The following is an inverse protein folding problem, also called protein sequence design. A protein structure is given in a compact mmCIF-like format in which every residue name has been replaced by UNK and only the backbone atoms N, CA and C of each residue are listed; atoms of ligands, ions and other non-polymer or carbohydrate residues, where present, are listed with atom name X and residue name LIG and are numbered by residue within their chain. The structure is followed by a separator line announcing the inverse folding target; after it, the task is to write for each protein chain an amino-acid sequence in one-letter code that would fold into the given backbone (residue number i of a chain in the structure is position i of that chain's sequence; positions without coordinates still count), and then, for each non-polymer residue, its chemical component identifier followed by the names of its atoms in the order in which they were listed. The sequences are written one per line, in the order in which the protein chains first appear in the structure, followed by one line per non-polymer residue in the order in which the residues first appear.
data_IF_041614600998
#
_entry.id   IF_041614600998
#
_cell.length_a   1.000
_cell.length_b   1.000
_cell.length_c   1.000
_cell.angle_alpha   90.00
_cell.angle_beta   90.00
_cell.angle_gamma   90.00
#
_symmetry.space_group_name_H-M   'P 1'
#
loop_
_entity.id
_entity.type
_entity.pdbx_description
1 polymer ?
#
# COMPACT_ATOMS: atom_id res chain seq x y z
N UNK A 1 -2.93 -11.43 8.46
CA UNK A 1 -3.68 -11.20 9.70
C UNK A 1 -3.02 -9.94 9.75
N UNK A 2 -3.23 -8.87 10.06
CA UNK A 2 -2.25 -7.95 10.28
C UNK A 2 -3.06 -6.33 11.26
N UNK A 3 -2.70 -6.90 12.27
CA UNK A 3 -2.84 -6.04 13.61
C UNK A 3 -2.18 -5.08 13.84
N UNK A 4 -2.89 -3.94 14.13
CA UNK A 4 -2.20 -2.40 13.90
C UNK A 4 -1.28 -2.33 15.19
N UNK A 5 -0.31 -1.81 14.93
CA UNK A 5 1.29 -1.53 15.36
C UNK A 5 1.82 -2.55 15.19
N UNK A 6 2.06 -3.68 15.10
CA UNK A 6 3.10 -4.70 15.28
C UNK A 6 3.40 -4.98 13.59
N UNK A 7 2.51 -4.55 12.46
CA UNK A 7 2.28 -4.84 11.28
C UNK A 7 3.38 -4.45 10.32
N UNK A 8 3.99 -3.51 10.63
CA UNK A 8 4.91 -2.90 9.57
C UNK A 8 6.29 -3.70 9.59
N UNK A 9 6.60 -4.26 11.04
CA UNK A 9 7.51 -5.15 11.19
C UNK A 9 7.49 -6.96 10.56
N UNK A 10 6.52 -6.88 10.71
CA UNK A 10 5.64 -8.31 10.11
C UNK A 10 5.49 -8.08 8.06
N UNK A 11 4.96 -7.39 7.89
CA UNK A 11 4.71 -6.77 6.40
C UNK A 11 6.23 -6.72 5.25
N UNK A 12 7.14 -5.88 6.26
CA UNK A 12 8.39 -5.73 6.04
C UNK A 12 9.25 -7.43 5.81
N UNK A 13 8.49 -8.26 6.53
CA UNK A 13 9.24 -9.50 6.33
C UNK A 13 8.65 -10.45 4.89
N UNK A 14 7.12 -10.52 5.15
CA UNK A 14 6.22 -10.39 4.30
C UNK A 14 6.82 -10.54 2.77
N UNK A 15 6.97 -8.75 2.70
CA UNK A 15 7.32 -8.24 1.78
C UNK A 15 8.84 -8.90 1.15
N UNK A 16 9.95 -9.20 1.92
CA UNK A 16 10.98 -9.96 1.73
C UNK A 16 11.16 -10.90 0.93
N UNK A 17 10.30 -11.61 1.80
CA UNK A 17 9.53 -13.33 1.28
C UNK A 17 8.96 -13.10 -0.07
N UNK A 18 8.21 -12.36 -0.53
CA UNK A 18 7.37 -12.17 -1.85
C UNK A 18 8.26 -11.57 -3.00
N UNK A 19 9.03 -10.80 -2.34
CA UNK A 19 10.19 -10.28 -3.35
C UNK A 19 11.36 -11.26 -3.76
N UNK A 20 11.60 -12.44 -2.75
CA UNK A 20 12.52 -12.89 -2.99
C UNK A 20 11.71 -14.07 -4.01
N UNK A 21 10.60 -14.57 -3.82
CA UNK A 21 10.18 -15.32 -4.89
C UNK A 21 9.84 -14.59 -6.06
N UNK A 22 9.30 -14.01 -6.16
CA UNK A 22 9.37 -13.08 -7.24
C UNK A 22 10.59 -12.65 -8.35
N UNK A 23 11.71 -12.91 -7.68
CA UNK A 23 12.79 -12.38 -7.85
C UNK A 23 13.12 -10.66 -8.11
N UNK A 24 12.36 -9.55 -7.62
CA UNK A 24 11.88 -8.58 -7.52
C UNK A 24 12.89 -7.36 -6.56
N UNK A 25 13.62 -5.97 -7.51
CA UNK A 25 14.39 -5.27 -6.73
C UNK A 25 13.62 -4.47 -6.06
N UNK A 26 12.16 -4.69 -6.19
CA UNK A 26 11.66 -2.93 -5.84
C UNK A 26 10.25 -3.62 -5.45
N UNK A 27 9.48 -3.35 -4.40
CA UNK A 27 7.76 -3.16 -4.41
C UNK A 27 7.18 -2.29 -4.37
N UNK A 28 6.23 -1.46 -4.79
CA UNK A 28 5.54 -0.55 -4.26
C UNK A 28 4.22 -0.89 -3.08
N UNK A 29 4.26 -0.67 -2.22
CA UNK A 29 3.16 -0.38 -1.03
C UNK A 29 2.34 0.78 -1.65
N UNK A 30 1.02 0.78 -0.87
CA UNK A 30 0.13 1.85 -0.55
C UNK A 30 -0.80 1.03 0.63
N UNK A 31 -0.90 2.20 1.06
CA UNK A 31 -2.65 2.24 1.84
C UNK A 31 -3.25 3.55 0.82
N UNK A 32 -4.90 2.79 1.22
CA UNK A 32 -6.09 4.17 1.13
C UNK A 32 -6.62 3.97 2.38
N UNK A 33 -7.42 5.53 2.61
CA UNK A 33 -8.18 5.68 3.75
C UNK A 33 -9.09 6.51 2.92
N UNK A 34 -10.73 6.03 2.36
CA UNK A 34 -11.88 6.51 2.41
C UNK A 34 -12.50 7.73 3.44
N UNK A 35 -12.33 8.81 2.29
CA UNK A 35 -12.99 10.01 3.17
C UNK A 35 -14.60 10.48 2.88
N UNK A 36 -15.37 11.34 2.76
CA UNK A 36 -16.58 11.43 2.37
C UNK A 36 -16.69 12.38 0.85
N UNK A 37 -15.48 12.97 0.76
CA UNK A 37 -15.41 13.62 -1.01
C UNK A 37 -13.87 13.25 -1.50
N UNK A 38 -13.08 12.41 -0.70
CA UNK A 38 -11.63 11.73 -1.55
C UNK A 38 -11.52 10.87 -0.86
N UNK A 39 -10.74 9.82 -1.56
CA UNK A 39 -10.29 8.69 -1.25
C UNK A 39 -8.24 9.12 -0.72
N UNK A 40 -7.98 9.31 -0.15
CA UNK A 40 -6.36 8.97 0.13
C UNK A 40 -5.88 7.99 0.22
N UNK A 41 -4.62 8.30 -1.08
CA UNK A 41 -3.91 6.96 -1.01
C UNK A 41 -2.52 7.57 -1.11
N UNK A 42 -1.84 6.59 -0.22
CA UNK A 42 -0.32 6.38 0.24
C UNK A 42 0.26 5.85 -0.81
N UNK A 43 1.75 5.82 -1.50
CA UNK A 43 2.28 4.63 -1.92
C UNK A 43 3.87 5.22 -1.60
N UNK A 44 4.37 4.21 -1.53
CA UNK A 44 5.58 4.02 -1.36
C UNK A 44 6.53 3.23 -2.08
N UNK A 45 7.51 3.35 -2.50
CA UNK A 45 8.07 2.62 -3.73
C UNK A 45 9.26 1.94 -2.65
N UNK A 46 9.48 0.74 -2.47
CA UNK A 46 10.47 0.03 -1.17
C UNK A 46 11.58 -1.32 -1.98
N UNK A 47 12.88 -0.87 -1.63
CA UNK A 47 14.01 -1.91 -2.12
C UNK A 47 13.94 -2.71 -1.20
N UNK A 48 13.47 -4.13 -1.91
CA UNK A 48 13.37 -5.57 -1.23
C UNK A 48 14.53 -5.45 -0.39
N UNK A 49 15.85 -5.48 -1.01
CA UNK A 49 17.26 -5.68 -0.11
C UNK A 49 16.74 -5.23 1.12
N UNK A 50 16.61 -4.05 1.42
CA UNK A 50 17.40 -3.60 2.98
C UNK A 50 15.98 -2.65 3.09
N UNK A 51 14.50 -2.82 2.59
CA UNK A 51 13.56 -1.85 3.21
C UNK A 51 13.29 -0.65 3.01
N UNK A 52 14.26 -0.41 1.97
CA UNK A 52 14.29 1.35 2.33
C UNK A 52 13.46 1.91 1.18
N UNK A 53 12.47 2.50 1.59
CA UNK A 53 11.72 3.63 1.04
C UNK A 53 12.66 4.55 -0.12
N UNK A 54 12.53 4.34 -1.15
CA UNK A 54 13.10 5.34 -2.23
C UNK A 54 12.70 6.42 -2.79
N UNK A 55 11.08 6.40 -3.18
CA UNK A 55 10.16 7.50 -3.13
C UNK A 55 8.99 7.05 -2.51
N UNK A 56 8.08 8.12 -1.90
CA UNK A 56 7.07 8.10 -1.41
C UNK A 56 5.88 8.98 -2.33
N UNK A 57 4.56 8.86 -2.38
CA UNK A 57 3.90 9.47 -3.90
C UNK A 57 2.24 9.42 -2.46
N UNK A 58 1.73 10.57 -2.23
CA UNK A 58 0.47 10.84 -1.58
C UNK A 58 -0.19 11.48 -2.53
N UNK A 59 -1.82 11.10 -2.95
CA UNK A 59 -2.64 11.65 -4.09
C UNK A 59 -4.45 11.25 -3.39
N UNK A 60 -4.90 12.47 -3.83
CA UNK A 60 -6.64 12.53 -3.12
C UNK A 60 -7.01 12.64 -4.55
N UNK A 61 -7.96 11.46 -4.43
CA UNK A 61 -8.75 10.65 -5.52
C UNK A 61 -9.84 10.72 -5.14
N UNK A 62 -10.40 11.74 -5.83
CA UNK A 62 -12.13 12.65 -6.14
C UNK A 62 -12.80 11.01 -5.96
N UNK A 63 -14.20 11.53 -4.97
CA UNK A 63 -15.09 9.63 -4.73
C UNK A 63 -15.91 10.32 -5.58
N UNK A 64 -15.60 10.44 -7.34
CA UNK A 64 -16.76 10.36 -8.23
C UNK A 64 -17.55 8.60 -8.23
N UNK A 65 -18.59 8.87 -9.42
CA UNK A 65 -18.96 7.11 -9.36
C UNK A 65 -18.57 6.20 -9.57
N UNK A 66 -17.41 6.10 -10.01
CA UNK A 66 -16.45 4.54 -10.18
C UNK A 66 -15.95 4.33 -9.16
N UNK A 67 -14.95 5.37 -8.01
CA UNK A 67 -14.26 5.19 -6.88
C UNK A 67 -15.35 4.79 -5.94
N UNK A 68 -16.30 5.30 -5.49
CA UNK A 68 -17.47 4.99 -5.00
C UNK A 68 -18.03 3.34 -4.81
N UNK A 69 -17.96 3.31 -5.98
CA UNK A 69 -18.24 1.80 -6.63
C UNK A 69 -17.36 0.40 -6.15
N UNK A 70 -15.97 0.98 -6.76
CA UNK A 70 -14.68 0.73 -6.13
C UNK A 70 -14.52 0.22 -4.52
N UNK A 71 -14.96 1.23 -3.93
CA UNK A 71 -14.77 0.89 -2.43
C UNK A 71 -16.15 0.28 -1.69
N UNK A 72 -17.29 0.42 -2.58
CA UNK A 72 -18.66 -0.73 -1.90
C UNK A 72 -18.47 -2.02 -2.29
N UNK A 73 -17.45 -2.69 -2.79
CA UNK A 73 -17.16 -3.73 -3.56
C UNK A 73 -16.22 -4.28 -2.64
N UNK A 74 -14.79 -3.68 -1.90
CA UNK A 74 -14.72 -4.63 -0.69
C UNK A 74 -14.66 -4.53 0.55
N UNK A 75 -16.02 -5.15 0.59
CA UNK A 75 -16.66 -5.60 2.27
C UNK A 75 -16.21 -6.83 2.58
#
# INVERSE_FOLDING_TARGET
FVKEGAGELLLSREIKDIARSHNASMVLVGTYSPAANFTYVSMKLVRTEDSRIIRGHDYALPNDRDVQRLLATAR
#
